data_IF_838734585886
#
_entry.id   IF_838734585886
#
_cell.length_a   1.000
_cell.length_b   1.000
_cell.length_c   1.000
_cell.angle_alpha   90.00
_cell.angle_beta   90.00
_cell.angle_gamma   90.00
#
_symmetry.space_group_name_H-M   'P 1'
#
loop_
_entity.id
_entity.type
_entity.pdbx_description
1 polymer ?
#
# COMPACT_ATOMS: atom_id res chain seq x y z
N UNK A 1 -20.81 10.82 1.73
CA UNK A 1 -20.73 10.11 3.39
C UNK A 1 -19.63 9.21 3.89
N UNK A 2 -19.25 8.80 2.40
CA UNK A 2 -17.87 7.83 2.58
C UNK A 2 -16.52 8.57 2.59
N UNK A 3 -16.57 9.92 2.27
CA UNK A 3 -15.36 11.21 2.12
C UNK A 3 -15.02 11.27 3.97
N UNK A 4 -16.13 10.93 4.38
CA UNK A 4 -15.39 11.60 5.73
C UNK A 4 -15.14 10.55 6.47
N UNK A 5 -15.50 9.30 5.93
CA UNK A 5 -14.61 8.01 6.99
C UNK A 5 -13.02 8.25 6.12
N UNK A 6 -13.05 8.80 5.31
CA UNK A 6 -11.66 8.72 4.32
C UNK A 6 -10.71 9.87 5.58
N UNK A 7 -11.61 10.48 5.77
CA UNK A 7 -11.07 12.29 5.88
C UNK A 7 -10.94 11.92 7.76
N UNK A 8 -11.39 10.77 8.14
CA UNK A 8 -10.91 10.38 10.00
C UNK A 8 -9.65 9.75 10.06
N UNK A 9 -8.96 9.30 8.75
CA UNK A 9 -8.02 8.13 8.75
C UNK A 9 -6.74 9.21 8.39
N UNK A 10 -5.72 8.57 8.93
CA UNK A 10 -4.21 9.50 9.04
C UNK A 10 -3.89 8.84 7.42
N UNK A 11 -3.08 10.01 6.83
CA UNK A 11 -2.96 10.17 5.72
C UNK A 11 -2.00 9.12 5.21
N UNK A 12 -0.67 9.06 6.86
CA UNK A 12 0.30 8.35 6.72
C UNK A 12 0.25 7.05 8.05
N UNK A 13 0.65 5.68 7.69
CA UNK A 13 1.21 5.11 9.20
C UNK A 13 2.41 5.46 9.27
N UNK A 14 2.75 5.87 10.69
CA UNK A 14 4.54 4.97 10.88
C UNK A 14 4.75 3.79 10.99
N UNK A 15 5.81 3.23 10.32
CA UNK A 15 5.46 1.77 10.35
C UNK A 15 6.95 1.61 11.15
N UNK A 16 8.05 2.55 11.58
CA UNK A 16 9.37 2.51 12.61
C UNK A 16 9.44 1.35 13.09
N UNK A 17 8.61 0.98 13.93
CA UNK A 17 8.35 -0.03 15.12
C UNK A 17 8.25 -1.53 14.64
N UNK A 18 7.77 -1.25 13.43
CA UNK A 18 7.64 -2.77 12.58
C UNK A 18 9.11 -3.27 11.57
N UNK A 19 9.53 -2.07 11.20
CA UNK A 19 10.74 -2.25 10.52
C UNK A 19 12.42 -2.07 11.50
N UNK A 20 11.95 -1.53 12.74
CA UNK A 20 13.05 -1.85 13.52
C UNK A 20 12.83 -3.57 14.58
N UNK A 21 11.40 -3.80 14.91
CA UNK A 21 11.69 -5.07 15.96
C UNK A 21 11.72 -6.47 14.83
N UNK A 22 10.73 -5.95 13.35
CA UNK A 22 10.98 -7.08 12.46
C UNK A 22 11.52 -7.08 11.25
N UNK A 23 11.98 -6.01 11.19
CA UNK A 23 12.82 -5.62 9.90
C UNK A 23 11.98 -5.79 8.40
N UNK A 24 10.85 -5.22 8.95
CA UNK A 24 9.94 -4.34 7.83
C UNK A 24 10.37 -3.66 7.04
N UNK A 25 10.21 -4.17 5.14
CA UNK A 25 10.54 -3.32 4.53
C UNK A 25 9.60 -3.52 3.78
N UNK A 26 8.81 -2.31 2.98
CA UNK A 26 8.26 -2.61 1.79
C UNK A 26 8.84 -2.47 0.60
N UNK A 27 8.30 -3.19 0.32
CA UNK A 27 9.08 -4.41 -1.08
C UNK A 27 8.53 -3.34 -2.85
N UNK A 28 7.44 -2.64 -2.40
CA UNK A 28 6.47 -2.13 -3.27
C UNK A 28 6.76 -0.92 -3.52
N UNK A 29 6.42 -0.19 -4.17
CA UNK A 29 6.17 1.12 -4.21
C UNK A 29 4.72 1.32 -5.49
N UNK A 30 4.08 2.53 -5.58
CA UNK A 30 3.06 3.39 -6.30
C UNK A 30 3.30 2.33 -8.13
N UNK A 31 4.11 2.42 -8.24
CA UNK A 31 4.65 2.24 -9.77
C UNK A 31 4.58 0.96 -9.96
N UNK A 32 5.52 0.13 -9.33
CA UNK A 32 5.77 -1.39 -9.30
C UNK A 32 4.41 -1.92 -8.91
N UNK A 33 3.88 -1.90 -7.68
CA UNK A 33 2.41 -2.25 -7.48
C UNK A 33 1.57 -1.93 -8.49
N UNK A 34 1.24 -1.06 -9.22
CA UNK A 34 -0.06 -0.58 -10.74
C UNK A 34 0.91 -1.80 -11.86
N UNK A 35 2.35 -1.51 -11.49
CA UNK A 35 2.56 -2.67 -13.51
C UNK A 35 2.41 -3.78 -13.09
N UNK A 36 2.48 -4.43 -11.89
CA UNK A 36 2.09 -5.78 -11.21
C UNK A 36 0.81 -6.11 -11.60
N UNK A 37 -0.36 -5.24 -11.28
CA UNK A 37 -1.34 -5.50 -10.53
C UNK A 37 -1.92 -5.75 -12.59
N UNK A 38 -1.86 -5.02 -13.27
CA UNK A 38 -2.33 -4.67 -14.96
C UNK A 38 -1.72 -5.82 -15.36
N UNK A 39 -0.55 -6.44 -15.19
CA UNK A 39 0.12 -7.96 -15.56
C UNK A 39 -1.30 -8.48 -15.30
N UNK A 40 -1.13 -9.22 -13.84
CA UNK A 40 -2.11 -10.32 -13.35
C UNK A 40 -3.40 -10.00 -13.92
N UNK A 41 -4.00 -9.01 -14.01
CA UNK A 41 -5.16 -8.39 -14.65
C UNK A 41 -5.47 -9.08 -16.07
N UNK A 42 -4.17 -8.35 -17.01
CA UNK A 42 -3.98 -8.96 -18.14
C UNK A 42 -3.96 -10.96 -18.48
N UNK A 43 -3.06 -11.02 -17.83
CA UNK A 43 -3.06 -12.96 -17.51
C UNK A 43 -4.62 -13.49 -17.60
N UNK A 44 -5.74 -12.72 -16.58
CA UNK A 44 -6.97 -13.52 -16.29
C UNK A 44 -7.57 -12.93 -17.55
N UNK A 45 -7.67 -12.39 -18.43
CA UNK A 45 -8.75 -12.12 -19.49
C UNK A 45 -7.98 -12.82 -20.45
#
# INVERSE_FOLDING_TARGET
MRQAIANSWPNSIDASAAAEEWGFKAKYDISSMTADMLEKLKAKL
#
